data_IF_701258947570
#
_entry.id   IF_701258947570
#
_cell.length_a   1.000
_cell.length_b   1.000
_cell.length_c   1.000
_cell.angle_alpha   90.00
_cell.angle_beta   90.00
_cell.angle_gamma   90.00
#
_symmetry.space_group_name_H-M   'P 1'
#
loop_
_entity.id
_entity.type
_entity.pdbx_description
1 polymer ?
#
# COMPACT_ATOMS: atom_id res chain seq x y z
N UNK A 1 9.44 3.38 -10.31
CA UNK A 1 7.39 2.48 -10.48
C UNK A 1 6.88 3.07 -11.76
N UNK A 2 6.57 2.30 -13.27
CA UNK A 2 6.29 2.84 -13.95
C UNK A 2 4.91 2.92 -14.52
N UNK A 3 3.67 3.31 -15.05
CA UNK A 3 2.73 2.72 -15.69
C UNK A 3 2.09 1.76 -15.56
N UNK A 4 2.93 0.59 -15.89
CA UNK A 4 2.58 -0.79 -16.42
C UNK A 4 2.58 -1.56 -14.87
N UNK A 5 2.81 -0.79 -13.83
CA UNK A 5 2.92 -2.01 -12.48
C UNK A 5 2.36 -2.54 -12.08
N UNK A 6 1.68 -3.66 -12.07
CA UNK A 6 0.35 -4.64 -11.52
C UNK A 6 0.14 -4.30 -10.29
N UNK A 7 -0.85 -4.04 -9.72
CA UNK A 7 -1.45 -4.05 -8.37
C UNK A 7 -2.65 -4.49 -8.36
N UNK A 8 -2.88 -5.63 -7.56
CA UNK A 8 -3.82 -6.36 -7.26
C UNK A 8 -4.00 -6.61 -6.18
N UNK A 9 -5.17 -5.87 -5.65
CA UNK A 9 -5.86 -5.92 -4.75
C UNK A 9 -7.15 -6.63 -4.12
N UNK A 10 -6.72 -7.35 -2.89
CA UNK A 10 -7.26 -8.72 -2.37
C UNK A 10 -8.13 -7.91 -1.07
N UNK A 11 -9.25 -8.16 -0.43
CA UNK A 11 -9.71 -7.85 0.94
C UNK A 11 -9.01 -9.66 1.04
N UNK A 12 -8.63 -9.06 2.65
CA UNK A 12 -8.45 -10.32 3.31
C UNK A 12 -9.53 -10.83 3.91
N UNK A 13 -9.70 -12.37 3.70
CA UNK A 13 -11.36 -13.00 4.23
C UNK A 13 -11.10 -13.30 5.57
N UNK A 14 -10.24 -13.48 6.12
CA UNK A 14 -9.77 -13.74 7.62
C UNK A 14 -10.28 -12.41 8.85
N UNK A 15 -9.82 -11.31 7.90
CA UNK A 15 -10.13 -9.69 8.33
C UNK A 15 -10.85 -8.91 7.64
N UNK A 16 -12.09 -8.86 7.31
CA UNK A 16 -12.48 -7.38 6.37
C UNK A 16 -11.76 -6.54 6.83
N UNK A 17 -11.29 -5.80 7.74
CA UNK A 17 -10.88 -4.76 8.48
C UNK A 17 -9.57 -4.48 7.26
N UNK A 18 -8.91 -5.55 6.71
CA UNK A 18 -7.24 -5.28 6.35
C UNK A 18 -7.88 -5.44 5.25
N UNK A 19 -6.92 -4.31 3.99
CA UNK A 19 -6.76 -4.47 2.46
C UNK A 19 -5.21 -5.07 2.04
N UNK A 20 -5.46 -6.06 1.77
CA UNK A 20 -4.39 -7.06 0.88
C UNK A 20 -3.79 -6.64 -0.27
N UNK A 21 -3.02 -5.81 -0.53
CA UNK A 21 -2.01 -5.22 -2.08
C UNK A 21 -0.72 -5.85 -2.56
N UNK A 22 -1.10 -6.65 -3.58
CA UNK A 22 0.45 -7.69 -3.77
C UNK A 22 0.78 -6.74 -5.30
N UNK A 23 1.46 -6.30 -5.18
CA UNK A 23 2.32 -5.89 -6.28
C UNK A 23 3.44 -6.89 -6.78
N UNK A 24 3.61 -6.88 -8.53
CA UNK A 24 4.18 -7.75 -9.04
C UNK A 24 5.78 -6.80 -9.49
N UNK A 25 6.11 -5.54 -9.02
CA UNK A 25 7.26 -4.75 -9.08
C UNK A 25 8.49 -5.43 -8.51
N UNK A 26 9.41 -6.15 -9.04
CA UNK A 26 10.63 -7.00 -8.53
C UNK A 26 10.03 -7.65 -7.14
N UNK A 27 9.26 -7.27 -6.60
CA UNK A 27 8.94 -8.48 -5.67
C UNK A 27 8.21 -9.59 -5.48
N UNK A 28 8.75 -10.64 -5.05
CA UNK A 28 8.29 -11.78 -5.38
C UNK A 28 7.25 -12.22 -4.71
N UNK A 29 5.85 -11.58 -4.98
CA UNK A 29 4.54 -11.91 -4.01
C UNK A 29 4.60 -11.22 -3.02
N UNK A 30 4.73 -9.91 -2.48
CA UNK A 30 5.31 -9.44 -1.37
C UNK A 30 3.55 -9.01 -1.03
N UNK A 31 2.74 -9.40 -0.17
CA UNK A 31 1.47 -8.56 0.17
C UNK A 31 2.14 -7.48 1.40
N UNK A 32 1.30 -6.38 0.86
CA UNK A 32 1.46 -5.30 1.44
C UNK A 32 -0.04 -4.76 2.51
N UNK A 33 -0.10 -5.22 3.62
CA UNK A 33 -1.46 -4.71 4.44
C UNK A 33 -1.63 -3.72 4.69
N UNK A 34 -2.77 -2.85 4.45
CA UNK A 34 -3.14 -2.03 5.24
C UNK A 34 -4.35 -1.99 6.02
N UNK A 35 -4.43 -1.60 7.28
CA UNK A 35 -5.63 -1.16 7.98
C UNK A 35 -6.88 -0.50 6.85
N UNK A 36 -7.95 -0.68 6.96
CA UNK A 36 -9.02 0.46 6.53
C UNK A 36 -9.17 1.99 7.02
N UNK A 37 -8.87 1.71 8.43
CA UNK A 37 -9.06 3.12 9.57
C UNK A 37 -7.53 4.13 8.60
N UNK A 38 -6.25 3.81 8.50
CA UNK A 38 -5.51 4.38 8.01
C UNK A 38 -5.60 4.68 6.33
N UNK A 39 -6.14 3.76 5.65
CA UNK A 39 -6.69 4.13 4.19
C UNK A 39 -8.00 5.35 4.48
N UNK A 40 -8.55 5.22 5.26
CA UNK A 40 -9.70 6.29 5.87
C UNK A 40 -8.70 7.34 6.20
N UNK A 41 -8.03 7.64 7.27
CA UNK A 41 -7.73 8.77 7.68
C UNK A 41 -6.94 9.79 6.40
N UNK A 42 -6.38 8.92 5.16
CA UNK A 42 -5.34 9.85 4.48
C UNK A 42 -6.42 9.85 3.25
N UNK A 43 -8.09 9.62 3.13
CA UNK A 43 -8.81 9.88 2.41
C UNK A 43 -8.93 8.94 1.12
N UNK A 44 -8.69 7.81 1.63
CA UNK A 44 -8.96 6.64 0.93
C UNK A 44 -9.60 5.57 1.06
N UNK A 45 -11.25 5.96 0.70
CA UNK A 45 -12.44 5.07 0.71
C UNK A 45 -12.90 4.29 -0.64
N UNK A 46 -11.76 4.10 -1.57
CA UNK A 46 -12.07 2.99 -2.40
C UNK A 46 -10.94 2.30 -2.95
N UNK A 47 -10.97 0.77 -2.40
CA UNK A 47 -10.04 0.12 -2.54
C UNK A 47 -9.87 -0.12 -3.94
N UNK A 48 -9.38 0.31 -5.08
CA UNK A 48 -9.27 -0.25 -6.51
C UNK A 48 -7.53 0.03 -6.69
N UNK A 49 -6.83 -0.39 -7.51
CA UNK A 49 -5.66 -0.78 -7.69
C UNK A 49 -5.02 0.84 -8.16
N UNK A 50 -5.73 1.57 -9.58
CA UNK A 50 -5.41 2.54 -9.91
C UNK A 50 -5.69 4.10 -8.48
N UNK A 51 -6.79 3.82 -7.50
CA UNK A 51 -6.51 4.62 -6.38
C UNK A 51 -5.33 4.41 -5.00
N UNK A 52 -5.27 3.43 -5.03
CA UNK A 52 -3.96 2.96 -3.89
C UNK A 52 -3.42 3.01 -4.20
N UNK A 53 -2.72 2.80 -5.98
CA UNK A 53 -1.43 3.23 -6.26
C UNK A 53 -0.51 4.02 -5.72
N UNK A 54 -0.57 5.12 -5.62
CA UNK A 54 0.08 6.38 -4.51
C UNK A 54 0.38 5.92 -2.94
N UNK A 55 -0.23 5.65 -2.23
CA UNK A 55 0.10 4.99 -1.06
C UNK A 55 0.51 3.07 -1.13
N UNK A 56 0.42 3.12 -2.05
CA UNK A 56 1.47 1.40 -1.92
C UNK A 56 2.64 2.01 -2.56
N UNK A 57 2.72 2.87 -3.26
CA UNK A 57 4.26 3.22 -3.89
C UNK A 57 4.82 4.25 -2.56
N UNK A 58 4.36 4.84 -2.12
CA UNK A 58 5.00 5.30 -0.90
C UNK A 58 5.16 4.20 0.52
N UNK A 59 4.42 3.61 0.80
CA UNK A 59 4.86 2.49 1.47
C UNK A 59 5.92 1.44 1.35
N UNK A 60 5.91 1.56 -0.07
CA UNK A 60 7.20 0.36 -0.46
C UNK A 60 8.27 1.60 -0.51
N UNK A 61 8.71 2.38 -0.86
CA UNK A 61 9.75 3.43 -0.81
C UNK A 61 10.05 3.38 0.51
N UNK A 62 9.43 3.89 1.73
CA UNK A 62 9.83 4.40 2.64
C UNK A 62 10.20 2.44 3.70
N UNK A 63 9.60 1.74 3.18
CA UNK A 63 10.03 0.13 3.76
C UNK A 63 11.25 0.42 3.30
N UNK A 64 12.00 -0.07 1.65
CA UNK A 64 13.17 0.29 1.48
C UNK A 64 13.87 1.15 2.16
N UNK A 65 13.66 2.17 2.23
CA UNK A 65 14.55 3.87 2.59
C UNK A 65 14.92 3.02 4.29
N UNK A 66 13.89 2.52 4.77
CA UNK A 66 13.96 1.97 6.53
C UNK A 66 15.18 0.92 6.60
N UNK A 67 14.99 -0.39 5.54
CA UNK A 67 15.66 -1.31 5.52
C UNK A 67 17.17 -1.30 4.14
N UNK A 68 17.58 -0.06 4.57
CA UNK A 68 18.84 0.27 3.31
C UNK A 68 19.03 -0.21 2.21
N UNK A 69 18.24 0.29 1.48
CA UNK A 69 17.61 0.22 0.17
C UNK A 69 17.88 -1.19 -0.44
N UNK A 70 17.55 -2.73 0.78
CA UNK A 70 17.61 -3.80 0.30
C UNK A 70 16.27 -4.39 -0.16
N UNK A 71 16.27 -4.99 -1.26
CA UNK A 71 14.67 -5.81 -1.65
C UNK A 71 13.94 -6.61 -0.51
N UNK A 72 12.43 -5.75 -1.11
CA UNK A 72 11.57 -6.90 0.06
C UNK A 72 11.93 -8.18 -0.55
N UNK A 73 11.69 -9.14 0.76
CA UNK A 73 11.96 -10.23 0.90
C UNK A 73 10.79 -10.79 1.62
N UNK A 74 9.79 -10.17 1.42
CA UNK A 74 8.41 -10.62 2.04
C UNK A 74 7.48 -9.22 2.45
N UNK A 75 6.17 -10.07 2.50
CA UNK A 75 4.90 -8.94 3.03
C UNK A 75 4.89 -8.23 4.15
N UNK A 76 4.67 -6.79 4.35
CA UNK A 76 4.62 -6.16 5.27
C UNK A 76 3.40 -5.40 5.61
N UNK A 77 3.62 -4.83 7.03
CA UNK A 77 1.93 -4.14 7.11
C UNK A 77 2.02 -2.90 7.54
N UNK A 78 1.33 -1.87 7.18
CA UNK A 78 1.31 -0.27 6.84
C UNK A 78 -0.06 -0.24 8.39
N UNK A 79 0.92 -0.15 9.93
CA UNK A 79 -0.03 0.29 10.63
C UNK A 79 -0.56 1.61 10.89
N UNK A 80 -1.88 1.72 11.96
CA UNK A 80 -2.16 2.62 12.38
C UNK A 80 -1.58 4.21 12.52
N UNK A 81 -0.64 3.82 13.11
CA UNK A 81 0.78 5.38 13.58
C UNK A 81 1.39 4.75 12.66
N UNK A 82 1.45 4.57 11.06
CA UNK A 82 2.78 4.61 9.94
C UNK A 82 2.11 5.60 9.76
N UNK A 83 1.16 6.80 9.56
CA UNK A 83 0.56 7.32 8.67
C UNK A 83 1.99 8.90 8.14
N UNK A 84 2.92 8.98 8.83
CA UNK A 84 3.98 10.34 8.62
C UNK A 84 4.55 9.83 6.82
N UNK A 85 4.53 10.81 6.49
CA UNK A 85 5.12 10.73 4.70
C UNK A 85 4.19 9.72 4.50
N UNK A 86 3.42 9.01 5.02
CA UNK A 86 2.10 8.58 3.27
C UNK A 86 1.55 9.94 2.77
N UNK A 87 1.63 10.27 1.84
CA UNK A 87 0.71 10.54 0.65
C UNK A 87 -0.84 10.19 0.98
N UNK A 88 -1.87 11.60 0.91
CA UNK A 88 -3.21 11.37 0.94
C UNK A 88 -3.67 10.79 -0.36
N UNK A 89 -4.98 10.47 -0.38
CA UNK A 89 -5.84 10.41 -1.48
C UNK A 89 -6.00 11.90 -2.66
N UNK A 90 -5.00 11.78 -3.67
CA UNK A 90 -4.98 12.87 -4.61
C UNK A 90 -6.18 12.88 -5.18
N UNK A 91 -7.05 12.45 -5.15
CA UNK A 91 -8.30 12.00 -5.89
C UNK A 91 -9.63 12.63 -5.05
N UNK A 92 -9.37 12.81 -3.47
CA UNK A 92 -10.01 12.98 -2.49
C UNK A 92 -10.44 14.90 -2.09
N UNK A 93 -9.49 15.68 -2.75
CA UNK A 93 -9.57 17.01 -3.19
C UNK A 93 -10.59 17.56 -4.10
N UNK A 94 -11.45 16.88 -4.60
CA UNK A 94 -12.22 17.70 -5.85
C UNK A 94 -13.64 17.16 -5.20
#
# INVERSE_FOLDING_TARGET
MTDKDIVIISVDRSDPEVVLVNTTVDFLHCPIRFSKALLRSLGYTVYRPQKLKPIVHAAVWRHIARHGEKKLLGGFSVDDGDVEGLPPNPVARG
#
